data_IF_134236533759
#
_entry.id   IF_134236533759
#
_cell.length_a   1.000
_cell.length_b   1.000
_cell.length_c   1.000
_cell.angle_alpha   90.00
_cell.angle_beta   90.00
_cell.angle_gamma   90.00
#
_symmetry.space_group_name_H-M   'P 1'
#
loop_
_entity.id
_entity.type
_entity.pdbx_description
1 polymer ?
#
# COMPACT_ATOMS: atom_id res chain seq x y z
N UNK A 1 -34.67 8.06 -51.31
CA UNK A 1 -35.20 8.26 -49.92
C UNK A 1 -34.53 7.56 -49.03
N UNK A 2 -35.23 6.20 -49.09
CA UNK A 2 -34.63 5.15 -48.22
C UNK A 2 -32.85 4.99 -48.42
N UNK A 3 -32.94 4.41 -49.74
CA UNK A 3 -31.50 4.35 -50.30
C UNK A 3 -30.60 5.19 -49.94
N UNK A 4 -31.02 6.57 -50.06
CA UNK A 4 -29.61 7.85 -49.94
C UNK A 4 -29.34 7.89 -47.93
N UNK A 5 -30.86 7.49 -47.63
CA UNK A 5 -30.28 7.22 -45.98
C UNK A 5 -29.40 6.21 -45.83
N UNK A 6 -29.54 5.22 -45.92
CA UNK A 6 -28.69 4.09 -46.00
C UNK A 6 -27.72 4.24 -46.41
N UNK A 7 -26.92 5.05 -47.74
CA UNK A 7 -25.75 5.64 -47.96
C UNK A 7 -24.91 6.40 -46.97
N UNK A 8 -26.32 7.70 -46.35
CA UNK A 8 -25.33 8.53 -45.89
C UNK A 8 -25.07 7.44 -44.15
N UNK A 9 -26.07 6.54 -43.92
CA UNK A 9 -25.61 5.97 -42.71
C UNK A 9 -24.23 5.07 -42.87
N UNK A 10 -23.95 4.41 -43.80
CA UNK A 10 -22.39 4.14 -43.94
C UNK A 10 -21.63 4.95 -43.97
N UNK A 11 -21.60 5.85 -44.74
CA UNK A 11 -20.89 7.07 -44.82
C UNK A 11 -20.19 7.08 -43.53
N UNK A 12 -21.43 7.28 -42.36
CA UNK A 12 -21.38 7.94 -41.16
C UNK A 12 -20.63 6.90 -40.14
N UNK A 13 -21.25 5.30 -40.62
CA UNK A 13 -20.18 4.65 -40.07
C UNK A 13 -18.51 4.26 -40.49
N UNK A 14 -18.77 4.49 -41.35
CA UNK A 14 -17.14 4.68 -42.04
C UNK A 14 -16.37 5.52 -41.51
N UNK A 15 -16.64 7.11 -41.64
CA UNK A 15 -15.90 7.80 -41.12
C UNK A 15 -15.41 7.87 -39.47
N UNK A 16 -16.65 7.41 -38.33
CA UNK A 16 -16.29 6.70 -37.41
C UNK A 16 -15.57 6.07 -37.01
N UNK A 17 -15.59 4.79 -37.79
CA UNK A 17 -14.60 3.45 -37.92
C UNK A 17 -13.12 3.98 -37.60
N UNK A 18 -13.10 5.21 -39.27
CA UNK A 18 -11.94 5.62 -39.45
C UNK A 18 -10.87 6.25 -38.37
N UNK A 19 -12.07 7.40 -37.65
CA UNK A 19 -11.64 8.19 -36.74
C UNK A 19 -11.74 7.43 -35.48
N UNK A 20 -12.00 6.35 -34.94
CA UNK A 20 -11.83 5.39 -34.10
C UNK A 20 -10.62 4.58 -33.85
N UNK A 21 -10.30 4.07 -34.90
CA UNK A 21 -8.81 3.37 -35.29
C UNK A 21 -7.61 4.67 -35.33
N UNK A 22 -8.01 6.35 -36.10
CA UNK A 22 -7.34 6.94 -35.39
C UNK A 22 -6.80 7.61 -34.30
N UNK A 23 -7.66 7.53 -33.63
CA UNK A 23 -7.85 7.79 -32.12
C UNK A 23 -7.19 6.37 -30.74
N UNK A 24 -7.27 5.38 -31.40
CA UNK A 24 -6.41 4.01 -31.27
C UNK A 24 -5.11 4.24 -31.50
N UNK A 25 -4.56 4.34 -32.63
CA UNK A 25 -3.55 4.72 -32.72
C UNK A 25 -2.61 5.74 -31.82
N UNK A 26 -3.51 6.75 -31.85
CA UNK A 26 -2.92 8.20 -31.43
C UNK A 26 -2.74 7.33 -29.44
N UNK A 27 -4.06 7.34 -29.11
CA UNK A 27 -4.54 6.93 -27.78
C UNK A 27 -4.16 5.35 -27.83
N UNK A 28 -3.28 4.31 -27.48
CA UNK A 28 -3.36 3.33 -27.30
C UNK A 28 -3.82 2.38 -26.46
N UNK A 29 -5.46 2.40 -25.87
CA UNK A 29 -5.38 1.72 -24.07
C UNK A 29 -4.92 0.03 -23.02
N UNK A 30 -3.95 -0.26 -24.44
CA UNK A 30 -2.96 -0.99 -23.27
C UNK A 30 -1.99 -0.47 -23.04
N UNK A 31 -1.82 0.55 -21.60
CA UNK A 31 -0.43 1.11 -21.26
C UNK A 31 -0.35 0.19 -20.31
N UNK A 32 0.75 0.42 -19.38
CA UNK A 32 1.93 1.42 -20.13
C UNK A 32 2.55 0.91 -21.22
N UNK A 33 2.59 1.70 -22.69
CA UNK A 33 3.38 1.82 -23.88
C UNK A 33 4.21 3.65 -24.00
N UNK A 34 4.98 3.62 -25.02
CA UNK A 34 5.87 4.46 -25.15
C UNK A 34 5.22 5.74 -25.59
N UNK A 35 3.78 6.11 -25.52
CA UNK A 35 2.87 6.94 -25.50
C UNK A 35 2.33 7.30 -24.39
N UNK A 36 2.09 6.41 -23.20
CA UNK A 36 1.52 6.56 -21.64
C UNK A 36 2.34 5.75 -20.64
N UNK A 37 3.65 5.66 -20.64
CA UNK A 37 4.28 6.11 -19.60
C UNK A 37 3.82 6.08 -18.40
N UNK A 38 3.94 7.41 -18.71
CA UNK A 38 3.84 8.20 -17.17
C UNK A 38 2.43 8.51 -16.20
N UNK A 39 2.58 7.85 -15.34
CA UNK A 39 0.99 7.99 -14.14
C UNK A 39 1.49 9.30 -13.12
N UNK A 40 0.17 10.01 -13.34
CA UNK A 40 0.15 10.73 -12.04
C UNK A 40 -0.12 9.92 -10.82
N UNK A 41 0.41 9.46 -9.93
CA UNK A 41 -0.05 9.00 -8.36
C UNK A 41 -1.02 9.78 -7.60
N UNK A 42 -2.75 9.31 -7.93
CA UNK A 42 -3.29 10.10 -7.42
C UNK A 42 -3.44 9.41 -5.27
N UNK A 43 -3.70 10.09 -4.87
CA UNK A 43 -4.13 9.85 -2.92
C UNK A 43 -3.04 10.53 -2.18
N UNK A 44 -1.84 10.89 -3.08
CA UNK A 44 -0.72 11.18 -2.67
C UNK A 44 -0.41 13.12 -3.04
N UNK A 45 -0.15 13.81 -2.20
CA UNK A 45 0.71 14.91 -2.72
C UNK A 45 1.68 15.42 -1.23
N UNK A 46 2.55 15.87 -2.48
CA UNK A 46 3.64 17.01 -1.50
C UNK A 46 3.98 18.00 -1.16
N UNK A 47 3.59 18.54 -0.15
CA UNK A 47 4.09 19.63 0.47
C UNK A 47 5.40 20.56 -0.08
N UNK A 48 4.84 22.10 -0.41
CA UNK A 48 6.29 22.86 -0.98
C UNK A 48 7.06 23.10 0.03
N UNK A 49 7.29 22.21 0.83
CA UNK A 49 8.73 22.76 1.97
C UNK A 49 9.95 22.53 1.76
N UNK A 50 10.42 22.23 0.17
CA UNK A 50 11.80 22.37 -0.61
C UNK A 50 11.51 23.55 -1.17
N UNK A 51 10.89 24.57 -0.92
CA UNK A 51 10.74 25.65 -1.78
C UNK A 51 10.57 25.83 -3.13
N UNK A 52 9.88 24.98 -3.48
CA UNK A 52 9.82 24.42 -5.65
C UNK A 52 9.50 25.91 -6.29
N UNK A 53 9.46 26.05 -7.31
CA UNK A 53 9.23 26.91 -8.57
C UNK A 53 8.38 26.37 -9.24
N UNK A 54 7.50 26.78 -10.00
CA UNK A 54 6.31 26.22 -10.67
C UNK A 54 7.14 25.69 -11.98
N UNK A 55 6.32 24.35 -12.60
CA UNK A 55 6.90 23.16 -13.40
C UNK A 55 8.13 22.28 -13.15
N UNK A 56 8.86 23.02 -11.54
CA UNK A 56 10.10 22.14 -11.04
C UNK A 56 9.38 20.42 -11.11
N UNK A 57 10.38 19.46 -11.83
CA UNK A 57 10.63 18.39 -11.59
C UNK A 57 11.36 17.77 -11.44
N UNK A 58 11.75 17.35 -9.87
CA UNK A 58 12.69 16.65 -9.01
C UNK A 58 12.51 14.82 -9.44
N UNK A 59 13.66 14.16 -9.16
CA UNK A 59 13.64 12.56 -9.40
C UNK A 59 13.59 12.78 -7.76
N UNK A 60 12.99 11.85 -7.05
CA UNK A 60 12.96 11.82 -5.82
C UNK A 60 13.33 9.82 -5.33
N UNK A 61 12.91 9.07 -5.98
CA UNK A 61 13.73 7.46 -5.90
C UNK A 61 13.34 6.53 -7.25
N UNK A 62 14.36 5.83 -6.90
CA UNK A 62 14.29 4.55 -8.12
C UNK A 62 13.75 3.24 -7.86
N UNK A 63 12.74 2.53 -8.29
CA UNK A 63 12.59 1.37 -8.14
C UNK A 63 12.89 0.29 -9.25
N UNK A 64 12.95 -1.00 -9.08
CA UNK A 64 13.40 -1.91 -10.42
C UNK A 64 12.67 -1.35 -11.96
N UNK A 65 11.57 -1.08 -11.83
CA UNK A 65 10.46 -0.74 -12.77
C UNK A 65 9.89 0.87 -13.14
N UNK A 66 9.91 1.67 -11.71
CA UNK A 66 9.61 2.97 -12.04
C UNK A 66 10.74 3.92 -11.88
N UNK A 67 10.42 4.94 -12.05
CA UNK A 67 11.40 6.08 -11.16
C UNK A 67 10.04 7.19 -10.93
N UNK A 68 10.20 7.53 -9.41
CA UNK A 68 9.22 8.24 -8.82
C UNK A 68 9.52 9.75 -8.76
N UNK A 69 8.78 11.31 -9.49
CA UNK A 69 9.61 12.45 -9.50
C UNK A 69 8.13 13.20 -8.50
N UNK A 70 9.08 14.16 -8.23
CA UNK A 70 7.65 14.87 -7.49
C UNK A 70 7.56 16.13 -8.79
N UNK A 71 6.44 16.32 -8.64
CA UNK A 71 5.83 18.31 -9.75
C UNK A 71 4.93 18.97 -9.19
N UNK A 72 5.94 19.96 -9.22
CA UNK A 72 5.39 21.13 -8.66
C UNK A 72 4.71 21.79 -9.74
N UNK A 73 3.27 21.73 -10.47
CA UNK A 73 2.73 21.92 -11.60
C UNK A 73 1.73 23.03 -11.61
N UNK A 74 1.24 23.62 -10.13
CA UNK A 74 0.65 25.06 -10.48
C UNK A 74 1.03 25.87 -8.95
N UNK A 75 1.10 27.07 -9.37
CA UNK A 75 1.69 27.73 -8.46
C UNK A 75 0.83 27.34 -7.21
N UNK A 76 1.50 27.75 -5.70
CA UNK A 76 0.89 27.82 -4.45
C UNK A 76 -0.20 26.75 -4.36
N UNK A 77 0.31 25.17 -4.77
CA UNK A 77 -0.45 23.96 -4.62
C UNK A 77 0.37 22.91 -4.31
N UNK A 78 0.33 21.91 -3.23
CA UNK A 78 1.08 20.93 -2.86
C UNK A 78 1.53 20.24 -4.59
N UNK A 79 3.04 19.40 -4.56
CA UNK A 79 3.21 19.21 -5.85
C UNK A 79 2.93 17.71 -5.83
N UNK A 80 2.89 17.18 -7.56
CA UNK A 80 1.55 16.10 -7.43
C UNK A 80 3.28 14.73 -7.37
N UNK A 81 2.81 13.38 -7.60
CA UNK A 81 3.85 12.32 -7.63
C UNK A 81 3.65 12.18 -9.38
N UNK A 82 4.67 11.90 -9.87
CA UNK A 82 4.75 11.19 -11.29
C UNK A 82 5.41 10.12 -10.99
N UNK A 83 4.59 8.69 -11.60
CA UNK A 83 5.60 7.59 -12.00
C UNK A 83 5.93 7.47 -13.71
N UNK A 84 7.30 7.40 -13.79
CA UNK A 84 7.72 7.30 -15.27
C UNK A 84 8.03 5.71 -14.65
N UNK A 85 7.15 5.08 -15.92
CA UNK A 85 7.02 3.57 -15.80
C UNK A 85 7.76 2.53 -16.82
N UNK A 86 8.86 1.65 -16.42
CA UNK A 86 9.38 0.93 -17.56
C UNK A 86 8.12 0.17 -18.59
N UNK A 87 8.07 -0.08 -19.31
CA UNK A 87 7.33 -0.32 -20.50
C UNK A 87 7.71 -2.15 -20.21
N UNK A 88 8.82 -2.50 -19.96
CA UNK A 88 9.18 -4.14 -19.56
C UNK A 88 8.51 -4.51 -18.90
N UNK A 89 7.71 -3.81 -17.38
CA UNK A 89 6.23 -4.62 -16.80
C UNK A 89 5.13 -5.08 -17.41
N UNK A 90 4.90 -4.92 -18.39
CA UNK A 90 3.78 -6.16 -19.28
C UNK A 90 4.58 -7.39 -19.37
N UNK A 91 5.42 -7.65 -19.43
CA UNK A 91 6.12 -8.68 -19.23
C UNK A 91 6.44 -9.58 -18.01
N UNK A 92 5.73 -9.43 -17.03
CA UNK A 92 5.87 -9.80 -15.56
C UNK A 92 4.89 -10.16 -15.24
N UNK A 93 4.55 -11.23 -14.31
CA UNK A 93 3.47 -11.53 -13.83
C UNK A 93 2.73 -11.12 -13.23
N UNK A 94 3.32 -10.18 -11.89
CA UNK A 94 3.05 -9.24 -10.87
C UNK A 94 3.97 -8.09 -10.67
N UNK A 95 3.14 -6.95 -11.12
CA UNK A 95 3.94 -5.59 -10.54
C UNK A 95 3.92 -5.35 -9.24
N UNK A 96 4.73 -5.17 -8.69
CA UNK A 96 4.61 -4.37 -7.37
C UNK A 96 4.92 -2.71 -7.63
N UNK A 97 3.90 -2.24 -7.78
CA UNK A 97 4.03 -0.50 -7.91
C UNK A 97 4.78 0.09 -6.89
N UNK A 98 5.54 1.11 -7.11
CA UNK A 98 6.06 1.80 -6.31
C UNK A 98 4.82 2.70 -5.21
N UNK A 99 3.61 3.14 -5.39
CA UNK A 99 2.77 3.35 -5.01
C UNK A 99 2.28 2.39 -3.95
N UNK A 100 2.13 1.33 -4.55
CA UNK A 100 1.42 0.58 -3.85
C UNK A 100 2.68 0.27 -2.76
N UNK A 101 3.92 0.31 -2.68
CA UNK A 101 4.66 -0.04 -1.78
C UNK A 101 5.05 1.08 -0.73
N UNK A 102 4.63 2.15 -1.48
CA UNK A 102 4.79 3.67 -0.32
C UNK A 102 4.08 3.30 0.67
N UNK A 103 2.08 3.42 0.07
CA UNK A 103 1.00 3.12 0.62
C UNK A 103 1.36 2.14 1.91
N UNK A 104 1.52 0.76 1.65
CA UNK A 104 2.03 -0.31 2.72
C UNK A 104 3.47 0.33 4.07
N UNK A 105 3.89 0.57 3.51
CA UNK A 105 5.29 1.28 4.20
C UNK A 105 4.89 2.45 5.03
N UNK A 106 4.14 3.49 4.54
CA UNK A 106 3.44 4.58 5.38
C UNK A 106 2.89 3.95 6.56
N UNK A 107 1.29 2.89 5.91
CA UNK A 107 0.63 2.33 7.06
C UNK A 107 1.47 1.66 7.88
N UNK A 108 2.68 0.79 7.71
CA UNK A 108 3.56 0.20 8.75
C UNK A 108 3.79 1.16 9.58
N UNK A 109 4.62 1.99 9.40
CA UNK A 109 5.36 3.22 9.91
C UNK A 109 4.85 3.83 11.35
N UNK A 110 3.20 3.98 10.64
CA UNK A 110 2.06 4.30 11.73
C UNK A 110 1.53 3.17 12.39
N UNK A 111 1.98 2.34 12.58
CA UNK A 111 1.27 1.04 12.87
C UNK A 111 -0.49 1.24 12.45
N UNK A 112 -0.37 1.35 11.59
CA UNK A 112 -1.90 1.12 10.98
C UNK A 112 -3.19 1.80 11.50
N UNK A 113 -2.46 3.31 12.43
CA UNK A 113 -3.00 3.96 13.09
C UNK A 113 -3.25 5.21 12.30
N UNK A 114 -4.82 5.91 12.14
CA UNK A 114 -4.89 7.10 11.38
C UNK A 114 -4.74 7.24 9.87
N UNK A 115 -4.95 5.05 9.28
CA UNK A 115 -4.64 4.97 8.06
C UNK A 115 -6.33 5.52 7.42
N UNK A 116 -6.43 6.19 6.22
CA UNK A 116 -7.85 5.87 5.77
C UNK A 116 -7.48 4.44 4.91
N UNK A 117 -8.33 3.53 5.40
CA UNK A 117 -8.14 2.14 4.76
C UNK A 117 -8.65 1.98 3.40
N UNK A 118 -9.65 3.08 2.78
CA UNK A 118 -10.09 3.30 1.79
C UNK A 118 -9.05 3.77 0.69
N UNK A 119 -8.35 4.22 1.31
CA UNK A 119 -7.26 5.08 0.43
C UNK A 119 -6.27 4.01 -0.47
N UNK A 120 -6.34 4.39 -1.74
CA UNK A 120 -5.33 3.60 -2.44
C UNK A 120 -4.46 4.50 -3.10
N UNK A 121 -3.30 4.61 -3.70
CA UNK A 121 -2.88 5.27 -4.57
C UNK A 121 -2.74 4.33 -6.26
N UNK A 122 -3.96 5.48 -6.70
CA UNK A 122 -4.32 5.27 -8.05
C UNK A 122 -3.41 5.46 -8.97
N UNK A 123 -3.10 5.18 -10.11
CA UNK A 123 -2.06 5.52 -10.93
C UNK A 123 -3.33 6.06 -12.44
N UNK A 124 -3.30 7.36 -12.45
CA UNK A 124 -3.98 8.06 -13.60
C UNK A 124 -2.42 7.66 -15.07
N UNK A 125 -2.94 7.16 -15.68
CA UNK A 125 -2.10 7.07 -17.12
C UNK A 125 -2.02 8.52 -17.84
N UNK A 126 -1.19 9.33 -18.11
CA UNK A 126 -1.17 10.40 -18.70
C UNK A 126 -0.48 10.12 -20.05
N UNK A 127 -0.91 10.19 -21.89
CA UNK A 127 -0.79 10.46 -23.08
C UNK A 127 0.85 11.46 -23.30
N UNK A 128 1.81 11.21 -23.45
CA UNK A 128 2.51 11.92 -23.89
C UNK A 128 2.82 13.16 -22.72
N UNK A 129 3.33 12.67 -21.86
CA UNK A 129 3.45 13.46 -20.34
C UNK A 129 4.88 14.49 -20.58
N UNK A 130 4.56 15.79 -20.41
CA UNK A 130 5.73 16.69 -20.17
C UNK A 130 5.41 17.67 -19.14
N UNK A 131 6.01 17.93 -18.67
CA UNK A 131 6.57 18.59 -16.72
C UNK A 131 6.15 19.65 -17.23
N UNK A 132 6.68 20.16 -18.53
CA UNK A 132 6.52 21.90 -18.94
C UNK A 132 5.27 22.49 -19.58
N UNK A 133 3.88 20.92 -19.70
CA UNK A 133 2.66 21.53 -19.94
C UNK A 133 2.17 21.97 -18.59
N UNK A 134 0.93 22.80 -18.61
CA UNK A 134 -0.12 23.03 -17.09
C UNK A 134 -0.94 21.92 -17.58
N UNK A 135 -1.42 20.93 -16.23
CA UNK A 135 -1.73 20.55 -15.70
C UNK A 135 -3.59 20.07 -16.42
N UNK A 136 -3.55 21.29 -16.45
CA UNK A 136 -5.15 20.92 -17.36
C UNK A 136 -4.99 20.98 -18.78
N UNK A 137 -3.73 20.61 -19.52
CA UNK A 137 -3.70 20.28 -20.72
C UNK A 137 -3.05 19.09 -20.78
N UNK A 138 -2.77 18.23 -20.26
CA UNK A 138 -2.53 16.74 -20.43
C UNK A 138 -3.76 16.11 -20.36
N UNK A 139 -3.51 15.07 -21.52
CA UNK A 139 -4.18 13.76 -21.61
C UNK A 139 -4.43 12.63 -21.22
N UNK A 140 -5.25 12.73 -19.72
CA UNK A 140 -5.51 11.38 -19.31
C UNK A 140 -5.77 10.22 -19.89
N UNK A 141 -5.69 8.99 -19.41
CA UNK A 141 -6.28 8.05 -19.82
C UNK A 141 -7.78 8.05 -18.78
N UNK A 142 -8.99 7.62 -19.05
CA UNK A 142 -10.16 7.35 -18.47
C UNK A 142 -10.23 8.51 -17.43
N UNK A 143 -9.85 9.42 -17.11
CA UNK A 143 -10.33 10.60 -16.46
C UNK A 143 -11.30 11.45 -16.68
N UNK A 144 -12.42 11.77 -16.28
CA UNK A 144 -13.56 12.50 -16.74
C UNK A 144 -12.86 13.95 -16.42
N UNK A 145 -13.77 15.20 -17.00
CA UNK A 145 -13.71 16.45 -16.05
C UNK A 145 -13.91 16.53 -15.07
N UNK A 146 -14.94 15.87 -14.65
CA UNK A 146 -15.37 16.05 -13.01
C UNK A 146 -14.14 15.36 -12.14
N UNK A 147 -13.88 14.10 -12.49
CA UNK A 147 -12.60 13.56 -11.84
C UNK A 147 -11.54 14.09 -11.73
N UNK A 148 -11.13 15.17 -12.85
CA UNK A 148 -9.84 16.04 -12.50
C UNK A 148 -9.81 16.96 -11.34
N UNK A 149 -11.12 17.60 -11.07
CA UNK A 149 -11.38 18.26 -9.88
C UNK A 149 -11.09 17.62 -8.43
N UNK A 150 -10.71 16.19 -8.37
CA UNK A 150 -10.11 15.51 -7.04
C UNK A 150 -9.17 14.62 -7.64
N UNK A 151 -8.36 15.04 -8.42
CA UNK A 151 -6.76 14.19 -9.07
C UNK A 151 -6.20 14.64 -7.62
N UNK A 152 -6.41 16.04 -7.10
CA UNK A 152 -5.00 16.33 -5.93
C UNK A 152 -5.98 15.94 -4.46
N UNK A 153 -7.21 15.35 -4.43
CA UNK A 153 -7.49 15.16 -3.24
C UNK A 153 -6.62 14.09 -2.62
N UNK A 154 -5.81 14.15 -1.47
CA UNK A 154 -5.18 12.83 -0.72
C UNK A 154 -4.65 13.33 0.10
N UNK A 155 -3.56 12.57 0.79
CA UNK A 155 -2.62 12.96 1.73
C UNK A 155 -1.06 13.84 1.44
N UNK A 156 -1.41 14.75 1.90
CA UNK A 156 -0.01 15.79 2.07
C UNK A 156 1.15 15.58 3.33
N UNK A 157 1.82 14.87 2.30
CA UNK A 157 2.93 14.80 3.20
C UNK A 157 4.22 15.25 2.80
N UNK A 158 5.48 15.35 3.77
CA UNK A 158 7.10 15.29 2.93
C UNK A 158 7.46 14.69 1.94
N UNK A 159 8.12 14.99 1.69
CA UNK A 159 8.89 14.07 0.20
C UNK A 159 10.46 13.75 1.90
N UNK A 160 10.82 13.88 2.97
CA UNK A 160 11.29 13.50 4.16
C UNK A 160 10.32 11.94 4.29
N UNK A 161 9.02 12.12 4.65
CA UNK A 161 8.52 11.27 5.40
C UNK A 161 8.67 9.90 4.10
N UNK A 162 8.65 9.90 2.88
CA UNK A 162 8.94 8.96 2.31
C UNK A 162 10.13 8.19 1.87
N UNK A 163 11.41 9.01 2.61
CA UNK A 163 12.42 8.75 2.77
C UNK A 163 12.54 7.79 3.81
N UNK A 164 12.10 8.41 5.06
CA UNK A 164 11.85 7.70 6.48
C UNK A 164 11.88 6.31 6.28
N UNK A 165 10.50 6.39 5.38
CA UNK A 165 10.32 4.79 4.72
C UNK A 165 11.01 3.72 4.12
N UNK A 166 11.96 4.29 3.65
CA UNK A 166 12.98 3.35 2.37
C UNK A 166 13.33 2.26 2.67
N UNK A 167 13.34 1.80 4.09
CA UNK A 167 14.21 0.80 4.69
C UNK A 167 13.00 -0.48 4.39
N UNK A 168 12.04 0.23 4.63
CA UNK A 168 10.37 -1.06 4.25
C UNK A 168 9.81 -1.25 2.87
N UNK A 169 10.49 0.46 1.87
CA UNK A 169 10.19 -0.07 0.68
C UNK A 169 11.47 -0.95 -0.22
N UNK A 170 12.36 -0.60 -0.02
CA UNK A 170 13.46 -1.71 -0.26
C UNK A 170 13.48 -3.16 -0.16
N UNK A 171 13.19 -3.52 1.40
CA UNK A 171 12.65 -4.57 1.75
C UNK A 171 11.29 -5.47 1.40
N UNK A 172 10.67 -4.61 0.80
CA UNK A 172 9.37 -5.34 -0.26
C UNK A 172 9.86 -5.26 -1.57
N UNK A 173 10.99 -4.50 -1.96
CA UNK A 173 11.17 -5.08 -3.70
C UNK A 173 12.26 -6.26 -3.84
N UNK A 174 12.82 -6.36 -2.82
CA UNK A 174 14.03 -7.22 -2.80
C UNK A 174 12.91 -8.80 -2.35
N UNK A 175 12.54 -8.71 -1.39
CA UNK A 175 11.55 -9.95 -0.90
C UNK A 175 9.90 -9.71 -0.54
N UNK A 176 9.74 -10.64 -1.43
CA UNK A 176 7.96 -10.71 -1.51
C UNK A 176 6.90 -10.90 -0.56
N UNK A 177 7.73 -12.04 0.53
CA UNK A 177 7.07 -12.19 1.81
C UNK A 177 6.71 -11.07 2.36
N UNK A 178 7.64 -9.76 2.56
CA UNK A 178 7.42 -8.70 3.06
C UNK A 178 6.43 -7.47 2.65
N UNK A 179 6.22 -7.70 1.63
CA UNK A 179 4.90 -7.09 0.49
C UNK A 179 3.81 -8.30 0.97
N UNK A 180 3.86 -9.40 0.87
CA UNK A 180 2.58 -10.22 0.99
C UNK A 180 2.18 -9.66 2.69
N UNK A 181 3.10 -10.43 3.53
CA UNK A 181 2.81 -9.80 4.73
C UNK A 181 2.46 -8.37 5.35
N UNK A 182 2.91 -7.63 5.33
CA UNK A 182 2.30 -6.35 5.50
C UNK A 182 0.67 -5.92 4.93
N UNK A 183 0.84 -6.64 3.18
CA UNK A 183 -0.48 -6.37 2.48
C UNK A 183 -2.03 -7.12 3.33
N UNK A 184 -1.82 -8.25 3.71
CA UNK A 184 -2.25 -9.22 4.74
C UNK A 184 -2.70 -8.75 6.11
N UNK A 185 -1.79 -8.19 6.73
CA UNK A 185 -2.00 -7.30 7.80
C UNK A 185 -2.78 -6.14 7.50
N UNK A 186 -2.71 -5.08 6.36
CA UNK A 186 -3.39 -3.92 6.27
C UNK A 186 -4.97 -4.74 6.18
N UNK A 187 -4.81 -5.87 5.53
CA UNK A 187 -6.41 -5.95 5.06
C UNK A 187 -7.41 -6.66 6.52
N UNK A 188 -6.53 -7.08 7.20
CA UNK A 188 -6.88 -7.64 8.33
C UNK A 188 -7.51 -6.41 9.27
N UNK A 189 -6.71 -5.38 9.34
CA UNK A 189 -7.60 -4.21 9.54
C UNK A 189 -8.28 -3.35 8.83
N UNK A 190 -8.51 -3.34 7.82
CA UNK A 190 -9.29 -2.81 6.91
C UNK A 190 -10.73 -3.49 7.33
N UNK A 191 -10.75 -4.84 7.61
CA UNK A 191 -11.97 -5.52 7.63
C UNK A 191 -12.35 -5.12 9.22
N UNK A 192 -11.36 -5.92 10.44
CA UNK A 192 -11.66 -5.49 11.71
C UNK A 192 -10.23 -4.29 12.10
N UNK A 193 -10.80 -3.52 12.35
CA UNK A 193 -9.75 -2.25 13.06
C UNK A 193 -9.84 -2.44 14.64
N UNK A 194 -8.28 -2.63 14.82
CA UNK A 194 -8.02 -2.50 16.64
C UNK A 194 -7.11 -1.42 16.73
N UNK A 195 -7.61 -0.67 17.91
CA UNK A 195 -6.11 0.48 18.12
C UNK A 195 -4.48 -0.53 17.86
N UNK A 196 -3.58 -1.16 17.52
CA UNK A 196 -2.37 -1.62 18.09
C UNK A 196 -1.70 -1.37 19.20
N UNK A 197 -1.67 0.00 18.90
CA UNK A 197 -0.86 1.19 20.01
C UNK A 197 -1.70 0.67 21.41
N UNK A 198 -2.48 0.95 21.53
CA UNK A 198 -3.95 0.78 22.32
C UNK A 198 -3.49 -1.33 23.28
N UNK A 199 -3.54 -2.08 21.98
CA UNK A 199 -3.57 -3.39 22.57
C UNK A 199 -2.36 -3.96 22.75
N UNK A 200 -1.02 -3.22 22.55
CA UNK A 200 0.16 -3.50 22.69
C UNK A 200 0.73 -3.04 24.15
N UNK A 201 -0.31 -1.89 24.67
CA UNK A 201 0.55 -1.65 25.79
C UNK A 201 1.26 -0.61 25.77
N UNK A 202 1.52 0.06 24.51
CA UNK A 202 2.53 1.25 23.83
C UNK A 202 2.67 2.47 24.66
N UNK A 203 0.89 3.15 24.82
CA UNK A 203 0.33 3.87 25.09
C UNK A 203 0.34 4.28 26.65
N UNK A 204 1.04 5.18 27.63
CA UNK A 204 1.31 5.32 28.87
C UNK A 204 -0.39 6.02 28.96
N UNK A 205 -1.10 6.98 28.34
CA UNK A 205 -1.86 8.21 28.99
C UNK A 205 -3.42 8.04 28.55
N UNK A 206 -4.15 6.87 27.67
CA UNK A 206 -4.85 6.94 27.27
C UNK A 206 -5.38 5.45 26.31
N UNK A 207 -6.22 4.52 26.57
CA UNK A 207 -6.57 3.29 25.54
C UNK A 207 -7.41 3.64 25.22
N UNK A 208 -8.09 3.02 24.36
CA UNK A 208 -9.21 2.44 24.00
C UNK A 208 -10.12 1.94 24.43
N UNK A 209 -11.32 2.02 24.29
CA UNK A 209 -12.14 0.56 25.11
C UNK A 209 -12.68 -0.48 24.26
N UNK A 210 -12.38 -1.61 24.55
CA UNK A 210 -12.23 -2.44 23.16
C UNK A 210 -13.97 -3.04 24.18
N UNK A 211 -14.45 -3.50 23.50
CA UNK A 211 -15.91 -4.04 23.39
C UNK A 211 -16.38 -4.91 22.69
N UNK A 212 -16.83 -6.18 23.47
CA UNK A 212 -17.36 -7.25 22.82
C UNK A 212 -18.51 -6.60 22.04
N UNK A 213 -18.93 -7.42 20.62
CA UNK A 213 -20.15 -6.29 20.13
C UNK A 213 -21.22 -6.87 20.81
N UNK A 214 -22.16 -6.24 21.43
CA UNK A 214 -23.96 -6.27 21.51
C UNK A 214 -24.38 -7.75 20.31
N UNK A 215 -25.63 -7.91 21.09
CA UNK A 215 -26.25 -9.11 20.56
C UNK A 215 -26.57 -8.58 18.83
N UNK A 216 -26.79 -7.40 18.67
CA UNK A 216 -27.59 -7.05 17.24
C UNK A 216 -26.68 -6.10 16.36
N UNK A 217 -24.98 -5.95 16.97
CA UNK A 217 -24.22 -6.13 16.95
C UNK A 217 -23.03 -7.32 16.16
N UNK A 218 -23.64 -8.19 16.89
CA UNK A 218 -22.74 -9.79 16.46
C UNK A 218 -22.88 -9.80 14.37
N UNK A 219 -24.49 -9.69 13.92
CA UNK A 219 -24.29 -9.97 12.60
C UNK A 219 -23.43 -9.71 11.97
N UNK A 220 -23.11 -8.14 11.91
CA UNK A 220 -21.84 -7.53 10.88
C UNK A 220 -20.65 -7.86 11.79
N UNK A 221 -20.40 -7.82 12.89
CA UNK A 221 -18.97 -8.33 12.98
C UNK A 221 -18.13 -9.44 13.22
N UNK A 222 -18.93 -10.79 13.08
CA UNK A 222 -18.80 -11.90 13.10
C UNK A 222 -18.04 -12.27 11.57
N UNK A 223 -18.68 -12.24 10.64
CA UNK A 223 -17.90 -12.38 9.64
C UNK A 223 -16.11 -11.62 9.21
N UNK A 224 -16.66 -10.50 10.08
CA UNK A 224 -14.95 -9.67 9.44
C UNK A 224 -14.55 -9.89 10.75
N UNK A 225 -14.69 -10.44 11.55
CA UNK A 225 -14.04 -11.10 12.76
C UNK A 225 -12.83 -12.71 12.39
N UNK A 226 -14.10 -13.11 12.03
CA UNK A 226 -13.61 -14.18 11.24
C UNK A 226 -12.69 -14.02 9.54
N UNK A 227 -12.86 -13.53 8.75
CA UNK A 227 -12.20 -12.88 7.91
C UNK A 227 -10.68 -11.71 8.46
N UNK A 228 -11.03 -11.36 9.55
CA UNK A 228 -9.77 -11.22 9.55
C UNK A 228 -8.58 -11.60 10.31
N UNK A 229 -9.25 -12.40 11.31
CA UNK A 229 -8.45 -13.71 11.83
C UNK A 229 -7.32 -14.63 10.72
N UNK A 230 -8.41 -14.76 9.20
CA UNK A 230 -7.80 -15.64 8.46
C UNK A 230 -6.90 -14.89 8.07
N UNK A 231 -6.78 -13.49 7.44
CA UNK A 231 -5.79 -12.89 6.89
C UNK A 231 -4.62 -12.01 8.27
N UNK A 232 -4.78 -11.93 9.06
CA UNK A 232 -3.77 -12.08 10.40
C UNK A 232 -3.02 -13.45 10.12
N UNK A 233 -3.73 -14.45 10.42
CA UNK A 233 -3.02 -15.89 10.77
C UNK A 233 -1.89 -15.73 8.94
N UNK A 234 -2.58 -15.89 7.64
CA UNK A 234 -2.36 -15.56 6.70
C UNK A 234 -0.86 -14.70 6.44
N UNK A 235 -0.19 -13.53 7.35
CA UNK A 235 0.27 -12.53 7.78
C UNK A 235 1.63 -13.64 8.23
N UNK A 236 1.48 -13.81 9.14
CA UNK A 236 2.33 -14.96 10.28
C UNK A 236 2.80 -16.12 9.63
N UNK A 237 2.19 -16.93 8.60
CA UNK A 237 2.25 -17.68 7.88
C UNK A 237 2.93 -17.54 6.52
N UNK A 238 2.87 -16.31 5.94
CA UNK A 238 4.16 -15.81 4.92
C UNK A 238 5.60 -15.84 5.57
N UNK A 239 5.18 -15.50 6.56
CA UNK A 239 6.74 -15.61 7.26
C UNK A 239 7.45 -16.64 8.09
N UNK A 240 7.24 -17.14 8.58
CA UNK A 240 7.16 -18.09 9.93
C UNK A 240 6.63 -19.56 8.75
N UNK A 241 6.10 -19.47 7.64
CA UNK A 241 5.47 -20.98 7.01
C UNK A 241 4.46 -21.74 8.31
N UNK A 242 3.82 -22.42 7.46
CA UNK A 242 3.10 -23.57 8.04
C UNK A 242 3.31 -24.58 9.27
N UNK A 243 2.20 -24.40 10.76
CA UNK A 243 3.19 -25.39 11.99
C UNK A 243 3.48 -27.02 11.35
N UNK A 244 4.53 -27.51 11.64
CA UNK A 244 5.04 -28.77 11.64
C UNK A 244 3.97 -29.55 11.86
N UNK A 245 4.17 -31.17 11.58
CA UNK A 245 3.59 -32.20 12.25
C UNK A 245 3.85 -31.75 13.79
N UNK A 246 3.17 -31.78 14.78
CA UNK A 246 3.46 -31.76 16.09
C UNK A 246 3.87 -33.29 17.24
N UNK A 247 3.67 -34.71 15.95
CA UNK A 247 4.61 -35.50 16.62
C UNK A 247 6.03 -35.70 16.23
N UNK A 248 6.70 -34.73 15.03
CA UNK A 248 7.57 -34.84 15.09
C UNK A 248 8.64 -33.78 16.14
N UNK A 249 9.25 -34.18 16.97
CA UNK A 249 9.68 -32.99 17.96
C UNK A 249 11.18 -32.66 17.55
N UNK A 250 11.98 -33.29 16.31
CA UNK A 250 12.96 -32.49 15.44
C UNK A 250 12.40 -31.32 14.51
N UNK A 251 11.26 -31.81 14.29
CA UNK A 251 10.84 -30.82 13.45
C UNK A 251 10.27 -29.65 14.41
N UNK A 252 9.50 -29.67 14.93
CA UNK A 252 8.99 -28.74 16.37
C UNK A 252 10.48 -27.74 16.74
N UNK A 253 11.62 -28.25 17.00
CA UNK A 253 12.64 -27.70 17.07
C UNK A 253 13.22 -26.82 15.83
N UNK A 254 13.52 -27.31 14.87
CA UNK A 254 13.71 -27.46 13.51
C UNK A 254 13.16 -25.72 13.13
N UNK A 255 11.56 -25.70 13.37
CA UNK A 255 10.63 -24.79 13.05
C UNK A 255 11.14 -23.34 14.18
N UNK A 256 11.18 -23.54 15.13
CA UNK A 256 11.32 -22.75 16.69
C UNK A 256 12.75 -22.40 16.15
N UNK A 257 13.96 -22.60 15.82
CA UNK A 257 15.33 -22.16 15.60
C UNK A 257 14.54 -21.27 14.36
N UNK A 258 14.58 -21.69 13.30
CA UNK A 258 13.92 -20.85 12.14
C UNK A 258 13.17 -19.48 12.49
N UNK A 259 12.01 -19.91 13.18
CA UNK A 259 11.39 -18.66 13.86
C UNK A 259 12.52 -17.81 14.17
N UNK A 260 13.59 -18.24 15.12
CA UNK A 260 14.02 -17.36 16.06
C UNK A 260 15.42 -16.50 15.05
N UNK A 261 15.65 -17.14 13.88
CA UNK A 261 16.09 -17.01 13.06
C UNK A 261 15.98 -15.75 11.85
N UNK A 262 14.98 -16.07 11.95
CA UNK A 262 13.63 -14.94 10.59
C UNK A 262 13.11 -13.84 11.15
N UNK A 263 12.39 -13.73 12.69
CA UNK A 263 11.65 -12.86 13.49
C UNK A 263 12.55 -12.23 14.43
N UNK A 264 13.58 -13.05 15.31
CA UNK A 264 14.02 -12.55 16.61
C UNK A 264 13.39 -12.68 17.59
N UNK A 265 11.72 -13.74 18.04
CA UNK A 265 11.37 -13.71 18.87
C UNK A 265 11.50 -15.50 19.57
N UNK A 266 11.65 -15.23 20.73
CA UNK A 266 11.41 -16.67 21.29
C UNK A 266 10.46 -16.77 21.38
N UNK A 267 10.17 -18.74 20.33
CA UNK A 267 8.63 -18.90 20.79
C UNK A 267 8.31 -19.84 22.23
N UNK A 268 9.18 -19.94 22.76
CA UNK A 268 8.82 -20.62 24.32
C UNK A 268 8.68 -19.06 25.17
N UNK A 269 8.91 -17.65 25.07
CA UNK A 269 8.21 -16.92 25.76
C UNK A 269 7.24 -16.53 25.74
N UNK A 270 6.21 -15.92 26.90
CA UNK A 270 5.08 -15.81 27.09
C UNK A 270 4.75 -14.65 26.30
N UNK A 271 3.55 -15.04 25.10
CA UNK A 271 2.76 -13.65 24.83
C UNK A 271 2.11 -13.09 25.83
N UNK A 272 2.38 -11.86 26.07
CA UNK A 272 1.70 -11.30 27.38
C UNK A 272 0.21 -11.48 27.03
N UNK A 273 -0.51 -11.48 26.26
CA UNK A 273 -1.82 -11.58 26.08
C UNK A 273 -2.44 -12.66 26.18
N UNK A 274 -2.26 -13.57 25.92
CA UNK A 274 -2.96 -14.85 25.83
C UNK A 274 -2.21 -15.71 27.27
N UNK A 275 -1.74 -15.61 28.17
CA UNK A 275 -0.84 -16.31 28.85
C UNK A 275 -0.10 -17.49 28.21
N UNK A 276 -0.37 -17.77 27.28
CA UNK A 276 0.05 -18.53 26.25
C UNK A 276 1.84 -18.23 25.61
N UNK A 277 2.56 -19.52 25.67
CA UNK A 277 4.13 -18.77 24.85
C UNK A 277 3.95 -18.41 23.40
N UNK A 278 3.97 -17.60 22.71
CA UNK A 278 4.46 -17.93 20.74
C UNK A 278 3.77 -18.95 20.43
N UNK A 279 4.93 -19.79 20.81
CA UNK A 279 4.24 -21.08 20.02
C UNK A 279 3.09 -21.70 20.07
N UNK A 280 2.68 -22.20 21.55
CA UNK A 280 1.34 -22.68 21.82
C UNK A 280 -0.05 -21.64 21.32
N UNK A 281 0.39 -20.07 21.22
CA UNK A 281 -0.45 -19.53 20.58
C UNK A 281 -0.88 -19.22 19.52
N UNK A 282 1.05 -19.87 18.53
CA UNK A 282 0.94 -19.99 17.43
C UNK A 282 -0.54 -21.45 16.58
N UNK A 283 -0.03 -22.42 17.36
CA UNK A 283 -0.58 -23.79 17.22
C UNK A 283 -1.94 -23.22 17.21
N UNK A 284 -2.83 -22.23 18.07
CA UNK A 284 -3.96 -21.75 18.82
C UNK A 284 -4.77 -20.98 17.28
N UNK A 285 -3.59 -20.02 17.01
CA UNK A 285 -4.11 -19.42 16.03
C UNK A 285 -4.29 -20.09 14.88
N UNK A 286 -3.78 -21.32 14.23
CA UNK A 286 -3.63 -22.19 12.91
C UNK A 286 -5.27 -23.47 13.31
N UNK A 287 -5.22 -23.83 14.61
CA UNK A 287 -6.15 -25.02 14.55
C UNK A 287 -7.30 -24.38 15.15
N UNK A 288 -7.49 -23.40 16.32
CA UNK A 288 -8.69 -23.19 16.78
C UNK A 288 -9.31 -21.62 16.56
N UNK A 289 -8.33 -21.16 15.77
CA UNK A 289 -9.68 -20.10 15.15
C UNK A 289 -9.42 -19.84 13.70
N UNK A 290 -8.02 -19.51 12.71
CA UNK A 290 -8.26 -19.56 11.59
C UNK A 290 -8.89 -20.83 11.16
N UNK A 291 -8.60 -21.91 11.04
CA UNK A 291 -9.39 -23.11 10.57
C UNK A 291 -11.11 -23.20 10.51
N UNK A 292 -11.27 -23.29 11.88
CA UNK A 292 -12.77 -22.86 11.98
C UNK A 292 -13.43 -21.52 10.86
N UNK A 293 -12.36 -20.45 11.11
CA UNK A 293 -13.17 -19.19 10.67
C UNK A 293 -13.04 -19.36 8.96
N UNK A 294 -11.87 -19.89 8.46
CA UNK A 294 -12.04 -20.52 6.53
C UNK A 294 -12.68 -21.12 6.71
N UNK A 295 -13.36 -22.45 7.18
CA UNK A 295 -14.06 -23.62 6.91
C UNK A 295 -15.10 -23.73 7.77
N UNK A 296 -16.06 -22.62 7.78
CA UNK A 296 -17.15 -22.56 8.72
C UNK A 296 -18.54 -23.60 7.77
N UNK A 297 -18.41 -23.52 6.56
CA UNK A 297 -19.33 -24.53 5.77
C UNK A 297 -20.87 -24.06 5.61
N UNK A 298 -21.23 -22.28 6.33
CA UNK A 298 -22.73 -22.28 6.53
C UNK A 298 -22.87 -21.90 7.93
N UNK A 299 -21.81 -22.58 9.44
CA UNK A 299 -21.94 -22.81 10.85
C UNK A 299 -21.76 -20.72 10.15
N UNK A 300 -22.51 -20.10 11.56
CA UNK A 300 -21.87 -18.78 12.29
C UNK A 300 -21.27 -19.20 13.68
N UNK A 301 -20.13 -18.64 14.11
CA UNK A 301 -19.28 -18.74 14.93
C UNK A 301 -19.34 -17.95 16.27
N UNK A 302 -20.78 -17.83 16.40
CA UNK A 302 -21.41 -17.00 17.85
C UNK A 302 -20.79 -16.93 18.77
N UNK A 303 -19.78 -17.90 19.28
CA UNK A 303 -18.68 -17.75 20.64
C UNK A 303 -17.58 -17.13 20.21
N UNK A 304 -17.22 -16.79 18.91
CA UNK A 304 -15.90 -16.06 18.40
C UNK A 304 -15.69 -14.43 19.13
N UNK A 305 -14.97 -14.62 20.56
CA UNK A 305 -15.01 -12.92 20.71
C UNK A 305 -13.75 -12.17 20.24
N UNK A 306 -14.38 -10.35 20.10
CA UNK A 306 -13.35 -10.38 19.31
C UNK A 306 -12.04 -9.64 20.45
N UNK A 307 -11.88 -10.25 20.99
CA UNK A 307 -10.73 -10.66 21.59
C UNK A 307 -9.52 -11.43 21.12
N UNK A 308 -10.24 -12.70 20.82
CA UNK A 308 -9.35 -13.57 20.01
C UNK A 308 -9.44 -13.09 18.84
N UNK A 309 -9.92 -12.43 18.13
CA UNK A 309 -9.11 -12.06 16.46
C UNK A 309 -8.45 -10.45 17.06
N UNK A 310 -8.31 -9.66 17.89
CA UNK A 310 -7.32 -8.65 17.88
C UNK A 310 -6.31 -9.56 18.84
N UNK A 311 -6.41 -10.67 19.36
CA UNK A 311 -5.24 -11.54 19.75
C UNK A 311 -4.43 -11.88 18.53
N UNK A 312 -5.02 -12.20 17.76
CA UNK A 312 -4.64 -12.91 15.84
C UNK A 312 -4.10 -11.82 14.76
N UNK A 313 -4.22 -10.36 15.13
CA UNK A 313 -3.93 -9.28 15.11
C UNK A 313 -2.47 -8.83 15.38
N UNK A 314 -2.70 -8.50 16.89
CA UNK A 314 -1.44 -8.41 17.76
C UNK A 314 -0.23 -9.53 17.44
N UNK A 315 -0.79 -10.69 17.74
CA UNK A 315 0.30 -11.52 17.34
C UNK A 315 1.16 -11.31 15.98
N UNK A 316 0.11 -11.32 14.87
CA UNK A 316 0.78 -11.04 13.51
C UNK A 316 1.73 -10.15 13.30
N UNK A 317 0.95 -8.72 13.85
CA UNK A 317 1.83 -7.42 13.99
C UNK A 317 3.17 -7.82 14.32
N UNK A 318 3.22 -8.34 15.65
CA UNK A 318 4.57 -8.98 16.26
C UNK A 318 5.66 -9.47 15.33
N UNK A 319 4.98 -10.42 15.14
CA UNK A 319 6.14 -11.44 13.83
C UNK A 319 6.32 -10.78 13.08
N UNK A 320 5.64 -9.76 12.20
CA UNK A 320 5.89 -8.91 11.18
C UNK A 320 6.77 -8.05 11.65
N UNK A 321 6.42 -7.53 13.04
CA UNK A 321 7.79 -6.59 13.03
C UNK A 321 9.12 -7.17 13.19
N UNK A 322 8.93 -8.10 14.18
CA UNK A 322 10.13 -9.19 14.04
C UNK A 322 11.28 -9.06 12.96
N UNK A 323 10.48 -9.79 12.18
CA UNK A 323 10.47 -9.87 10.55
C UNK A 323 11.37 -8.86 9.99
N UNK A 324 10.71 -7.38 9.68
CA UNK A 324 10.80 -6.37 9.32
C UNK A 324 12.52 -5.72 9.87
N UNK A 325 12.56 -5.79 11.45
CA UNK A 325 13.41 -5.49 12.00
C UNK A 325 14.75 -6.20 12.07
N UNK A 326 14.62 -7.34 11.24
CA UNK A 326 15.41 -8.22 11.09
C UNK A 326 16.47 -8.24 10.01
N UNK A 327 15.35 -7.77 8.92
CA UNK A 327 15.74 -8.41 7.81
C UNK A 327 15.90 -6.44 6.57
N UNK A 328 15.57 -5.85 7.56
CA UNK A 328 15.78 -4.55 7.17
C UNK A 328 17.11 -3.93 6.84
N UNK A 329 17.87 -3.19 5.75
CA UNK A 329 18.80 -2.32 5.76
C UNK A 329 19.45 -1.41 6.20
N UNK A 330 20.63 -0.79 6.67
CA UNK A 330 20.18 0.96 6.85
C UNK A 330 19.56 1.84 6.36
N UNK A 331 18.88 2.67 7.07
CA UNK A 331 18.32 4.14 6.22
C UNK A 331 19.28 4.43 4.86
N UNK A 332 20.34 4.73 5.04
CA UNK A 332 21.49 5.23 4.08
C UNK A 332 21.42 4.13 3.43
N UNK A 333 21.42 3.03 3.39
CA UNK A 333 22.09 1.90 2.53
C UNK A 333 20.53 1.71 1.32
N UNK A 334 19.50 1.36 1.96
CA UNK A 334 18.04 1.49 1.48
C UNK A 334 17.81 2.65 0.42
N UNK A 335 18.15 3.96 1.18
CA UNK A 335 18.21 5.37 0.10
C UNK A 335 19.11 5.15 -0.77
N UNK A 336 20.30 4.58 -0.88
CA UNK A 336 21.40 4.42 -1.96
C UNK A 336 20.77 3.14 -2.99
N UNK A 337 20.00 1.98 -2.49
CA UNK A 337 19.70 1.29 -3.24
C UNK A 337 18.50 1.46 -4.19
N UNK A 338 17.75 2.31 -3.46
CA UNK A 338 16.69 3.03 -4.08
C UNK A 338 17.31 4.22 -4.50
N UNK A 339 17.91 4.96 -4.90
CA UNK A 339 18.88 5.52 -5.48
C UNK A 339 17.83 7.17 -5.55
N UNK A 340 17.55 7.62 -3.99
CA UNK A 340 17.03 8.58 -4.10
C UNK A 340 17.84 9.96 -3.86
N UNK A 341 17.28 10.80 -4.37
CA UNK A 341 17.96 11.87 -4.75
C UNK A 341 18.16 12.94 -3.28
N UNK A 342 19.48 12.85 -2.96
CA UNK A 342 19.49 12.94 -1.68
C UNK A 342 19.88 14.85 -1.86
N UNK A 343 19.84 15.46 -3.28
CA UNK A 343 20.42 17.17 -3.26
C UNK A 343 18.96 17.36 -2.77
N UNK A 344 17.64 16.77 -3.72
CA UNK A 344 16.31 17.20 -3.49
C UNK A 344 15.78 17.16 -2.25
N UNK A 345 16.49 15.81 -1.37
CA UNK A 345 15.82 16.25 0.00
C UNK A 345 16.41 16.81 1.01
N UNK A 346 17.47 16.74 0.84
CA UNK A 346 18.54 18.08 1.98
C UNK A 346 17.87 19.59 1.40
N UNK A 347 16.98 20.25 0.73
CA UNK A 347 16.26 21.38 0.37
C UNK A 347 14.78 21.10 1.18
N UNK A 348 14.13 20.01 1.40
CA UNK A 348 13.24 19.81 2.11
C UNK A 348 13.22 20.73 3.56
N UNK A 349 12.44 21.80 4.13
CA UNK A 349 12.76 21.90 5.44
C UNK A 349 11.65 21.63 6.60
N UNK A 350 12.61 20.72 7.53
CA UNK A 350 11.78 19.89 8.56
C UNK A 350 10.65 20.95 9.52
N UNK A 351 10.68 22.31 9.48
CA UNK A 351 10.19 22.73 10.17
C UNK A 351 8.84 23.49 9.73
N UNK A 352 8.88 23.33 8.28
CA UNK A 352 7.80 24.07 7.51
C UNK A 352 6.92 22.72 6.72
N UNK A 353 5.46 23.59 6.76
CA UNK A 353 4.28 22.65 6.07
C UNK A 353 4.00 24.24 5.71
N UNK A 354 3.59 23.81 3.99
CA UNK A 354 3.23 24.79 2.87
C UNK A 354 2.77 24.42 1.83
N UNK A 355 1.64 25.19 0.85
CA UNK A 355 1.92 24.92 -0.67
C UNK A 355 2.39 26.13 -1.18
N UNK A 356 2.63 27.26 -0.72
CA UNK A 356 3.56 28.05 -1.50
C UNK A 356 4.54 27.71 -2.44
N UNK A 357 4.56 28.44 -3.34
CA UNK A 357 5.92 27.78 -4.65
C UNK A 357 6.71 29.21 -4.20
N UNK A 358 7.76 29.19 -3.99
CA UNK A 358 8.64 30.51 -4.65
C UNK A 358 7.93 31.45 -6.25
N UNK A 359 8.00 32.72 -5.51
CA UNK A 359 8.20 33.93 -6.92
C UNK A 359 8.88 33.60 -8.10
N UNK A 360 8.42 33.09 -9.19
CA UNK A 360 9.62 33.12 -9.99
C UNK A 360 9.81 34.87 -10.46
N UNK A 361 10.74 35.00 -10.25
CA UNK A 361 11.41 36.80 -10.88
C UNK A 361 11.82 36.71 -12.12
N UNK A 362 10.45 37.25 -12.58
CA UNK A 362 10.79 37.01 -14.48
C UNK A 362 12.03 37.86 -14.31
#
# INVERSE_FOLDING_TARGET
MFSELEDKLVEILKERSIRQKELLIKYPPDVPNEKGHHAFIRGISIENSFAPTVGEYNLLFETEHEKIYIWTHTKNENSAIISDIDISVKKKDFWKTAGSMMNLALSYYRAFEAVDFERKFEYKIIYYFSHLYSIESLEFLDVSNFDLHFLFNGEVLKATDIADVSQVIELMCRDDRCYTAISLLLSSFQIHYCCLICELGLSKYKKHESHEPKLWEQADFITNMESAIVQACRCAESILGEPPNTRKHSRILAHKRKWIDTVGINPDEIFERTELSYWEFYLRLFDELRNPSAHSYGDIHFNLQRKHTIDAQCFAALILRGYINKSVKSLEEAMNILKFDKNFLNRVQENMSTKLTKDSYD
#
